data_IF_134734240227
#
_entry.id   IF_134734240227
#
_cell.length_a   1.000
_cell.length_b   1.000
_cell.length_c   1.000
_cell.angle_alpha   90.00
_cell.angle_beta   90.00
_cell.angle_gamma   90.00
#
_symmetry.space_group_name_H-M   'P 1'
#
loop_
_entity.id
_entity.type
_entity.pdbx_description
1 polymer ?
#
# COMPACT_ATOMS: atom_id res chain seq x y z
N UNK A 1 11.85 6.70 -9.76
CA UNK A 1 11.92 5.63 -8.66
C UNK A 1 13.55 4.81 -8.85
N UNK A 2 14.15 4.57 -10.28
CA UNK A 2 15.30 4.29 -10.16
C UNK A 2 16.88 4.82 -9.66
N UNK A 3 16.77 6.40 -9.66
CA UNK A 3 17.44 6.86 -9.13
C UNK A 3 17.38 6.76 -7.80
N UNK A 4 15.98 7.22 -7.31
CA UNK A 4 16.06 7.29 -5.80
C UNK A 4 16.42 5.81 -4.90
N UNK A 5 16.49 4.34 -6.19
CA UNK A 5 16.94 3.19 -5.26
C UNK A 5 18.72 3.59 -5.38
N UNK A 6 18.92 3.61 -6.80
CA UNK A 6 20.58 3.84 -6.90
C UNK A 6 21.45 4.69 -5.63
N UNK A 7 20.33 5.56 -4.97
CA UNK A 7 20.96 6.75 -3.85
C UNK A 7 20.61 6.18 -2.61
N UNK A 8 19.97 4.82 -2.80
CA UNK A 8 19.52 4.02 -1.53
C UNK A 8 18.29 4.79 -0.53
N UNK A 9 17.49 5.53 -1.09
CA UNK A 9 16.13 6.39 -0.97
C UNK A 9 14.98 5.72 -0.59
N UNK A 10 14.83 4.47 -1.45
CA UNK A 10 14.41 3.38 -1.64
C UNK A 10 14.38 2.11 -1.37
N UNK A 11 13.41 1.38 -0.33
CA UNK A 11 13.85 -0.14 0.51
C UNK A 11 13.38 -1.09 -0.63
N UNK A 12 11.66 -0.55 -1.14
CA UNK A 12 10.98 -1.45 -1.63
C UNK A 12 10.55 -0.43 -2.96
N UNK A 13 10.01 -1.03 -4.10
CA UNK A 13 8.94 -0.24 -5.35
C UNK A 13 8.43 -1.99 -5.61
N UNK A 14 7.21 -1.34 -5.87
CA UNK A 14 5.89 -2.17 -6.36
C UNK A 14 5.48 -1.11 -7.26
N UNK A 15 4.76 -1.09 -8.56
CA UNK A 15 4.06 -1.18 -9.25
C UNK A 15 2.39 -1.23 -9.36
N UNK A 16 1.67 -0.07 -9.47
CA UNK A 16 0.15 -0.31 -9.10
C UNK A 16 -0.38 -0.68 -10.28
N UNK A 17 -0.71 -2.25 -10.40
CA UNK A 17 -1.23 -2.33 -11.55
C UNK A 17 -2.31 -3.13 -11.57
N UNK A 18 -2.51 -4.49 -11.92
CA UNK A 18 -3.71 -5.14 -11.76
C UNK A 18 -4.06 -5.69 -10.58
N UNK A 19 -5.48 -4.96 -10.02
CA UNK A 19 -5.97 -4.81 -9.16
C UNK A 19 -5.84 -3.69 -8.37
N UNK A 20 -5.22 -3.20 -9.00
CA UNK A 20 -4.81 -1.49 -8.15
C UNK A 20 -4.41 -1.37 -6.70
N UNK A 21 -4.05 -0.36 -6.08
CA UNK A 21 -3.56 -0.55 -4.95
C UNK A 21 -3.87 -1.10 -3.80
N UNK A 22 -5.01 -1.63 -3.98
CA UNK A 22 -5.05 -2.83 -2.58
C UNK A 22 -4.32 -4.13 -2.97
N UNK A 23 -4.37 -3.97 -3.94
CA UNK A 23 -3.70 -5.68 -4.32
C UNK A 23 -2.29 -5.22 -4.27
N UNK A 24 -1.63 -4.39 -4.99
CA UNK A 24 -0.33 -3.72 -5.01
C UNK A 24 0.69 -3.59 -2.76
N UNK A 25 -0.64 -3.08 -2.33
CA UNK A 25 -0.56 -3.24 -0.75
C UNK A 25 -0.43 -4.54 -0.20
N UNK A 26 -1.20 -5.10 -0.56
CA UNK A 26 -1.19 -6.48 -0.01
C UNK A 26 0.21 -7.45 -0.93
N UNK A 27 0.46 -7.36 -1.70
CA UNK A 27 1.65 -8.06 -2.04
C UNK A 27 2.95 -8.17 -1.54
N UNK A 28 3.25 -6.54 -1.44
CA UNK A 28 3.88 -6.33 -0.58
C UNK A 28 4.46 -6.61 0.91
N UNK A 29 3.04 -6.48 1.68
CA UNK A 29 2.80 -7.10 3.06
C UNK A 29 2.95 -8.68 2.89
N UNK A 30 2.95 -9.13 2.13
CA UNK A 30 2.96 -10.81 2.02
C UNK A 30 4.28 -11.20 1.61
N UNK A 31 4.96 -10.27 0.65
CA UNK A 31 6.07 -10.88 0.36
C UNK A 31 7.26 -10.14 1.66
N UNK A 32 7.25 -9.39 2.12
CA UNK A 32 7.74 -8.85 2.99
C UNK A 32 8.05 -9.28 4.44
N UNK A 33 6.86 -10.18 4.96
CA UNK A 33 6.14 -10.54 6.27
C UNK A 33 5.68 -9.05 7.09
N UNK A 34 5.52 -8.32 6.44
CA UNK A 34 5.46 -7.26 7.64
C UNK A 34 3.83 -6.72 7.19
N UNK A 35 3.44 -5.94 8.12
CA UNK A 35 2.14 -4.94 7.91
C UNK A 35 2.56 -3.71 7.67
N UNK A 36 1.15 -2.72 7.49
CA UNK A 36 1.63 -1.32 7.94
C UNK A 36 0.62 -1.08 8.24
N UNK A 37 0.46 0.79 8.95
CA UNK A 37 -0.41 1.72 8.95
C UNK A 37 -0.64 2.33 8.48
N UNK A 38 -1.35 2.49 7.43
CA UNK A 38 -1.86 3.47 6.42
C UNK A 38 -2.79 4.26 6.27
N UNK A 39 -2.77 5.08 5.64
CA UNK A 39 -3.96 6.54 5.90
C UNK A 39 -3.83 6.98 4.46
N UNK A 40 -5.71 6.26 3.19
CA UNK A 40 -5.48 6.84 2.51
C UNK A 40 -6.38 7.91 2.18
N UNK A 41 -5.86 9.05 1.77
CA UNK A 41 -7.43 9.67 1.08
C UNK A 41 -8.05 9.14 0.19
N UNK A 42 -9.12 9.53 -0.05
CA UNK A 42 -10.20 8.68 -0.59
C UNK A 42 -10.93 9.83 -1.49
N UNK A 43 -11.82 9.60 -2.71
CA UNK A 43 -12.73 9.99 -3.08
C UNK A 43 -14.05 10.08 -2.81
N UNK A 44 -15.37 9.85 -3.66
CA UNK A 44 -16.27 9.28 -3.50
C UNK A 44 -16.73 8.10 -3.71
N UNK A 45 -15.63 6.88 -3.79
CA UNK A 45 -15.69 5.49 -4.29
C UNK A 45 -14.42 4.93 -3.87
N UNK A 46 -14.52 4.28 -2.50
CA UNK A 46 -13.24 3.63 -1.75
C UNK A 46 -13.20 2.44 -2.94
N UNK A 47 -13.58 1.89 -3.27
CA UNK A 47 -13.47 0.74 -3.84
C UNK A 47 -12.68 1.10 -5.68
N UNK A 48 -13.26 2.16 -5.73
CA UNK A 48 -12.14 2.54 -7.39
C UNK A 48 -10.85 3.03 -6.59
N UNK A 49 -10.56 4.03 -5.57
CA UNK A 49 -9.21 3.96 -5.07
C UNK A 49 -9.01 2.81 -4.68
N UNK A 50 -9.12 1.69 -4.20
CA UNK A 50 -8.06 0.58 -3.55
C UNK A 50 -8.31 -0.17 -4.81
N UNK A 51 -8.92 -0.28 -5.82
CA UNK A 51 -9.33 -1.59 -6.49
C UNK A 51 -9.10 -1.06 -8.06
N UNK A 52 -9.30 0.15 -8.35
CA UNK A 52 -9.26 1.15 -9.71
C UNK A 52 -7.61 0.73 -10.26
N UNK A 53 -7.72 0.44 -11.72
CA UNK A 53 -6.37 0.28 -12.28
C UNK A 53 -6.19 2.50 -12.83
N UNK A 54 -4.92 2.33 -12.37
CA UNK A 54 -4.59 3.96 -12.86
C UNK A 54 -3.29 3.97 -13.26
N UNK A 55 -2.75 4.33 -14.26
CA UNK A 55 -1.09 4.55 -14.56
C UNK A 55 -0.61 5.55 -14.16
N UNK A 56 1.13 4.78 -13.98
CA UNK A 56 2.17 5.65 -13.37
C UNK A 56 2.09 5.71 -12.20
N UNK A 57 1.41 5.16 -11.63
CA UNK A 57 1.40 4.80 -9.70
C UNK A 57 2.48 3.82 -9.33
N UNK A 58 3.25 3.97 -8.40
CA UNK A 58 4.18 2.98 -7.70
C UNK A 58 4.41 3.50 -6.44
N UNK A 59 3.98 2.27 -5.46
CA UNK A 59 3.97 2.82 -4.27
C UNK A 59 5.82 2.12 -3.80
N UNK A 60 6.26 2.83 -3.06
CA UNK A 60 7.36 2.24 -2.69
C UNK A 60 7.69 3.03 -0.76
N UNK A 61 8.72 2.04 -0.32
CA UNK A 61 8.77 2.08 0.76
C UNK A 61 10.70 2.80 1.07
N UNK A 62 10.75 3.22 2.64
CA UNK A 62 11.93 4.27 2.64
C UNK A 62 12.16 3.98 4.37
N UNK A 63 13.51 3.98 4.17
CA UNK A 63 13.81 4.24 5.81
C UNK A 63 13.18 5.85 6.47
N UNK A 64 12.75 5.65 7.58
CA UNK A 64 12.47 7.06 8.26
C UNK A 64 12.81 8.30 8.05
N UNK A 65 14.46 8.04 8.68
CA UNK A 65 15.17 9.09 8.13
C UNK A 65 15.73 9.77 6.92
N UNK A 66 15.00 8.63 5.83
CA UNK A 66 15.42 9.02 4.00
C UNK A 66 13.97 9.45 4.27
N UNK A 67 12.95 9.51 4.32
CA UNK A 67 11.40 9.67 3.86
C UNK A 67 11.45 11.03 3.34
N UNK A 68 11.87 12.09 4.35
CA UNK A 68 11.98 13.64 3.97
C UNK A 68 13.13 13.57 2.57
N UNK A 69 13.63 13.33 2.87
CA UNK A 69 15.06 13.35 1.48
C UNK A 69 14.28 12.66 0.27
N UNK A 70 13.40 11.73 0.72
CA UNK A 70 12.62 11.21 -0.57
C UNK A 70 11.72 12.12 -1.50
N UNK A 71 10.23 12.96 -0.13
CA UNK A 71 9.79 13.33 -0.52
C UNK A 71 9.97 14.86 -1.02
N UNK A 72 11.47 15.23 -1.06
CA UNK A 72 12.06 16.38 -1.13
C UNK A 72 12.21 15.84 -3.15
N UNK A 73 13.21 14.82 -3.31
CA UNK A 73 13.38 14.55 -4.36
C UNK A 73 12.29 14.39 -5.13
N UNK A 74 11.20 13.86 -4.83
CA UNK A 74 9.35 14.10 -5.65
C UNK A 74 9.22 15.48 -6.08
N UNK A 75 9.21 15.99 -5.35
CA UNK A 75 8.42 17.39 -5.57
C UNK A 75 10.05 18.19 -6.87
N UNK A 76 11.27 18.22 -6.60
CA UNK A 76 12.26 18.78 -7.37
C UNK A 76 12.32 18.13 -8.62
N UNK A 77 11.47 17.03 -8.72
CA UNK A 77 10.81 16.26 -10.13
C UNK A 77 9.74 17.00 -10.74
N UNK A 78 9.12 17.63 -10.10
CA UNK A 78 7.71 17.82 -10.11
C UNK A 78 6.53 16.34 -10.20
N UNK A 79 7.03 15.24 -9.45
CA UNK A 79 6.02 14.27 -9.43
C UNK A 79 5.52 14.42 -7.78
N UNK A 80 3.89 13.98 -8.42
CA UNK A 80 3.19 13.92 -6.74
C UNK A 80 3.79 12.56 -5.97
N UNK A 81 3.92 13.06 -4.84
CA UNK A 81 4.15 12.23 -3.77
C UNK A 81 3.45 12.40 -2.59
N UNK A 82 3.18 11.74 -1.82
CA UNK A 82 2.28 11.37 -0.65
C UNK A 82 2.77 10.21 0.50
N UNK A 83 3.24 10.66 1.78
CA UNK A 83 3.44 9.71 2.64
C UNK A 83 1.90 8.95 3.13
N UNK A 84 1.87 7.78 3.05
CA UNK A 84 0.37 6.70 3.30
C UNK A 84 0.86 6.75 4.74
N UNK A 85 1.92 6.40 5.31
CA UNK A 85 2.04 6.18 6.73
C UNK A 85 3.40 4.87 7.08
N UNK A 86 3.37 3.91 8.06
CA UNK A 86 4.45 3.26 8.01
C UNK A 86 4.48 1.47 8.28
N UNK A 87 5.36 0.52 8.04
CA UNK A 87 5.44 -0.40 7.36
C UNK A 87 5.89 -0.70 8.98
N UNK A 88 5.52 -1.98 9.37
CA UNK A 88 5.49 -2.66 10.27
C UNK A 88 4.56 -3.19 11.02
N UNK A 89 4.71 -4.52 11.85
CA UNK A 89 3.98 -5.71 12.47
C UNK A 89 2.97 -6.52 11.79
N UNK A 90 2.10 -7.47 12.08
CA UNK A 90 1.78 -8.18 11.26
C UNK A 90 0.49 -8.22 10.69
N UNK A 91 0.07 -6.75 10.73
CA UNK A 91 -1.61 -6.64 10.08
C UNK A 91 -0.94 -5.46 8.95
N UNK A 92 -2.12 -5.56 7.63
CA UNK A 92 -2.34 -4.37 7.15
C UNK A 92 -3.78 -3.67 7.75
N UNK A 93 -3.38 -2.14 7.83
CA UNK A 93 -4.26 -1.48 8.01
C UNK A 93 -4.37 -0.23 7.11
N UNK A 94 -5.38 -0.09 6.76
CA UNK A 94 -5.82 1.33 5.68
C UNK A 94 -6.58 1.72 6.06
N UNK A 95 -6.69 2.79 6.64
CA UNK A 95 -7.73 3.83 6.95
C UNK A 95 -8.23 4.58 5.75
N UNK A 96 -9.70 4.79 5.48
CA UNK A 96 -10.08 5.76 4.19
C UNK A 96 -10.78 6.75 4.87
N UNK A 97 -9.74 7.64 4.67
CA UNK A 97 -10.39 8.98 5.53
C UNK A 97 -10.71 10.01 4.15
N UNK A 98 -11.62 10.70 4.15
CA UNK A 98 -12.45 11.66 3.26
C UNK A 98 -11.37 12.90 2.53
N UNK A 99 -12.18 13.22 1.37
CA UNK A 99 -11.13 14.29 0.94
C UNK A 99 -10.77 15.54 1.52
N UNK A 100 -9.41 15.87 1.85
CA UNK A 100 -8.71 16.83 2.93
C UNK A 100 -7.73 16.15 3.68
N UNK A 101 -8.10 15.02 4.33
CA UNK A 101 -6.91 14.48 4.95
C UNK A 101 -5.42 13.73 4.59
N UNK A 102 -4.81 14.92 3.80
CA UNK A 102 -3.46 14.35 3.72
C UNK A 102 -2.27 14.88 4.77
N UNK A 103 -1.01 13.70 4.69
CA UNK A 103 -0.57 13.49 5.78
C UNK A 103 -0.45 12.79 6.86
N UNK A 104 0.73 12.43 7.13
CA UNK A 104 1.10 11.34 8.48
C UNK A 104 0.91 11.89 9.71
N UNK A 105 1.05 13.58 9.78
CA UNK A 105 0.94 13.80 11.33
C UNK A 105 0.16 14.81 11.85
N UNK A 106 -0.98 15.18 10.99
CA UNK A 106 -1.65 16.55 11.37
C UNK A 106 -3.14 16.59 11.85
N UNK A 107 -4.15 15.46 11.46
CA UNK A 107 -5.58 15.73 11.90
C UNK A 107 -6.19 14.45 12.37
N UNK A 108 -6.03 14.58 13.55
CA UNK A 108 -6.62 13.16 14.12
C UNK A 108 -7.83 13.27 14.34
N UNK A 109 -8.73 14.47 13.58
CA UNK A 109 -10.05 14.91 13.56
C UNK A 109 -10.61 14.43 12.27
N UNK A 110 -10.02 14.30 10.95
CA UNK A 110 -10.37 13.57 9.59
C UNK A 110 -11.62 12.54 9.95
N UNK A 111 -13.11 12.50 10.02
CA UNK A 111 -13.75 10.90 9.98
C UNK A 111 -13.01 9.80 9.24
N UNK A 112 -12.75 8.82 9.68
CA UNK A 112 -12.15 7.68 8.78
C UNK A 112 -13.61 6.86 8.48
N UNK A 113 -13.56 6.86 7.12
CA UNK A 113 -15.18 6.58 6.38
C UNK A 113 -15.08 5.46 6.56
N UNK A 114 -13.71 4.68 6.62
CA UNK A 114 -13.90 3.15 6.36
C UNK A 114 -12.96 2.68 6.68
N UNK A 115 -12.20 1.32 6.96
CA UNK A 115 -11.33 0.91 7.24
C UNK A 115 -11.08 -0.52 6.50
N UNK A 116 -9.72 -1.34 6.51
CA UNK A 116 -9.49 -2.50 6.23
C UNK A 116 -8.46 -2.82 7.50
N UNK A 117 -8.61 -3.84 7.74
CA UNK A 117 -7.27 -4.25 9.01
C UNK A 117 -7.73 -6.16 8.51
N UNK A 118 -6.56 -6.36 8.34
CA UNK A 118 -6.10 -7.52 7.72
C UNK A 118 -4.81 -8.42 8.38
N UNK A 119 -4.80 -9.41 8.64
CA UNK A 119 -3.87 -10.07 8.94
C UNK A 119 -3.17 -10.54 8.18
N UNK A 120 -1.14 -10.36 7.96
CA UNK A 120 -0.47 -10.64 6.57
C UNK A 120 -0.54 -11.97 6.73
N UNK A 121 -0.67 -12.79 7.39
CA UNK A 121 -0.97 -14.48 7.28
C UNK A 121 -2.42 -14.79 6.72
N UNK A 122 -3.14 -14.15 6.66
CA UNK A 122 -4.51 -14.26 5.88
C UNK A 122 -4.20 -14.17 4.59
N UNK A 123 -3.74 -12.99 4.10
CA UNK A 123 -3.44 -12.21 2.98
C UNK A 123 -2.69 -13.71 2.11
N UNK A 124 -1.61 -13.59 3.20
CA UNK A 124 -0.39 -14.71 2.29
C UNK A 124 -1.53 -16.29 2.07
N UNK A 125 -2.64 -16.57 2.72
CA UNK A 125 -3.50 -17.86 3.07
C UNK A 125 -4.42 -17.92 1.47
N UNK A 126 -4.91 -16.08 1.72
CA UNK A 126 -5.97 -16.06 0.60
C UNK A 126 -5.15 -15.89 -1.12
N UNK A 127 -3.52 -15.66 -0.93
CA UNK A 127 -3.00 -15.84 -2.23
C UNK A 127 -2.72 -16.54 -2.55
N UNK A 128 -2.57 -18.46 -1.42
CA UNK A 128 -1.54 -19.11 -2.13
C UNK A 128 -2.83 -20.39 -2.55
N UNK A 129 -4.43 -19.87 -1.69
CA UNK A 129 -5.31 -20.99 -1.46
C UNK A 129 -6.40 -20.16 -2.44
N UNK A 130 -6.27 -19.06 -2.96
CA UNK A 130 -7.53 -18.85 -4.13
C UNK A 130 -7.85 -19.30 -5.31
N UNK A 131 -6.62 -19.39 -6.14
CA UNK A 131 -6.29 -20.22 -7.78
C UNK A 131 -6.89 -21.62 -7.57
N UNK A 132 -6.13 -22.33 -6.54
CA UNK A 132 -6.06 -23.77 -6.50
C UNK A 132 -7.72 -23.86 -5.88
N UNK A 133 -8.77 -23.31 -5.24
CA UNK A 133 -9.62 -23.06 -4.89
C UNK A 133 -10.76 -23.32 -6.16
N UNK A 134 -10.59 -22.14 -6.18
CA UNK A 134 -11.30 -21.16 -7.56
C UNK A 134 -11.05 -22.75 -8.71
N UNK A 135 -10.32 -23.27 -8.90
CA UNK A 135 -9.70 -24.15 -10.11
C UNK A 135 -10.09 -25.69 -9.25
N UNK A 136 -10.73 -26.25 -8.52
CA UNK A 136 -10.84 -27.25 -7.86
C UNK A 136 -9.82 -28.00 -7.35
N UNK A 137 -8.52 -27.52 -7.22
CA UNK A 137 -7.36 -28.23 -7.12
C UNK A 137 -7.09 -28.28 -5.48
N UNK A 138 -7.62 -27.88 -4.81
CA UNK A 138 -7.74 -27.73 -3.14
C UNK A 138 -7.73 -29.52 -2.66
N UNK A 139 -8.67 -30.27 -3.31
CA UNK A 139 -9.31 -31.84 -2.89
C UNK A 139 -8.14 -32.54 -3.89
N UNK A 140 -7.31 -31.78 -4.57
CA UNK A 140 -5.84 -33.11 -5.31
C UNK A 140 -5.07 -33.56 -4.30
N UNK A 141 -4.76 -32.73 -3.14
CA UNK A 141 -3.78 -32.51 -2.28
C UNK A 141 -3.70 -33.49 -0.72
N UNK A 142 -4.93 -34.36 -0.39
CA UNK A 142 -5.35 -34.60 0.55
C UNK A 142 -5.55 -36.04 0.31
#
# INVERSE_FOLDING_TARGET
VRDAIGDGLVTAAQDVSGGGLGVALAEMAIWSGLGAELRLPISSSPAADLFGESPSRIVVTSRPERAEALLTRAVERQLPATALGLVGRDRLVVELAGAGATGAAEERGSRVADSVDVAVADLEHAWQDGLPRALGWAEARA
#
